data_IF_856263617862
#
_entry.id   IF_856263617862
#
_cell.length_a   1.000
_cell.length_b   1.000
_cell.length_c   1.000
_cell.angle_alpha   90.00
_cell.angle_beta   90.00
_cell.angle_gamma   90.00
#
_symmetry.space_group_name_H-M   'P 1'
#
loop_
_entity.id
_entity.type
_entity.pdbx_description
1 polymer ?
#
# COMPACT_ATOMS: atom_id res chain seq x y z
N UNK A 1 38.84 -18.19 36.40
CA UNK A 1 39.41 -18.48 37.95
C UNK A 1 40.89 -17.87 37.80
N UNK A 2 41.41 -17.19 38.75
CA UNK A 2 43.13 -16.28 38.23
C UNK A 2 44.04 -17.71 38.64
N UNK A 3 43.23 -18.49 39.33
CA UNK A 3 44.24 -20.11 40.34
C UNK A 3 45.15 -20.29 38.67
N UNK A 4 44.57 -20.37 37.48
CA UNK A 4 45.65 -20.66 36.28
C UNK A 4 46.84 -19.93 36.27
N UNK A 5 46.92 -18.66 36.67
CA UNK A 5 48.20 -17.42 36.81
C UNK A 5 48.73 -17.57 38.13
N UNK A 6 48.36 -18.54 38.79
CA UNK A 6 49.13 -18.48 40.34
C UNK A 6 50.96 -19.25 39.63
N UNK A 7 51.02 -19.98 38.89
CA UNK A 7 52.57 -20.94 38.58
C UNK A 7 53.38 -19.34 37.89
N UNK A 8 52.59 -18.31 36.75
CA UNK A 8 53.12 -17.47 36.07
C UNK A 8 53.58 -16.76 36.51
N UNK A 9 53.12 -16.39 38.23
CA UNK A 9 53.46 -15.34 39.28
C UNK A 9 54.58 -14.97 39.71
N UNK A 10 55.15 -16.48 40.13
CA UNK A 10 56.42 -16.59 40.76
C UNK A 10 57.70 -16.55 39.95
N UNK A 11 57.11 -16.53 38.32
CA UNK A 11 58.55 -16.88 37.59
C UNK A 11 58.20 -15.52 36.09
N UNK A 12 57.19 -14.93 36.51
CA UNK A 12 56.92 -13.58 34.97
C UNK A 12 56.88 -12.00 35.92
N UNK A 13 57.19 -10.68 35.06
CA UNK A 13 57.19 -9.65 35.52
C UNK A 13 56.34 -8.84 35.54
N UNK A 14 55.80 -8.12 36.41
CA UNK A 14 54.70 -7.33 36.16
C UNK A 14 54.45 -7.11 35.00
N UNK A 15 54.88 -6.74 34.24
CA UNK A 15 54.51 -6.27 32.46
C UNK A 15 53.58 -7.42 31.68
N UNK A 16 54.44 -8.46 31.94
CA UNK A 16 54.14 -9.90 31.41
C UNK A 16 52.75 -10.51 31.93
N UNK A 17 52.85 -10.34 33.57
CA UNK A 17 50.73 -10.86 33.97
C UNK A 17 50.50 -9.60 33.46
N UNK A 18 50.12 -8.21 33.35
CA UNK A 18 49.22 -7.84 32.70
C UNK A 18 49.31 -7.80 31.05
N UNK A 19 49.69 -8.57 30.47
CA UNK A 19 50.17 -9.07 29.23
C UNK A 19 49.08 -10.07 29.06
N UNK A 20 48.99 -10.88 30.22
CA UNK A 20 48.71 -12.06 29.80
C UNK A 20 47.27 -12.12 30.41
N UNK A 21 46.64 -11.30 31.35
CA UNK A 21 45.45 -11.18 31.67
C UNK A 21 44.39 -10.39 30.48
N UNK A 22 45.38 -9.56 29.76
CA UNK A 22 44.55 -8.69 28.72
C UNK A 22 44.14 -9.63 27.55
N UNK A 23 45.48 -10.42 27.72
CA UNK A 23 45.32 -11.86 26.04
C UNK A 23 44.04 -12.65 26.89
N UNK A 24 43.58 -12.71 28.03
CA UNK A 24 42.27 -13.81 28.57
C UNK A 24 41.43 -13.70 27.56
N UNK A 25 40.73 -14.77 26.88
CA UNK A 25 39.35 -14.62 26.19
C UNK A 25 38.45 -14.12 27.05
N UNK A 26 38.04 -13.00 27.42
CA UNK A 26 36.76 -12.42 27.35
C UNK A 26 35.46 -13.73 27.23
N UNK A 27 34.46 -13.78 28.06
CA UNK A 27 33.12 -14.24 27.85
C UNK A 27 32.77 -12.96 26.84
N UNK A 28 31.75 -13.60 25.85
CA UNK A 28 31.38 -12.68 25.25
C UNK A 28 30.40 -11.79 26.44
N UNK A 29 30.43 -10.56 25.98
CA UNK A 29 29.30 -9.86 26.74
C UNK A 29 28.11 -10.26 26.18
N UNK A 30 27.11 -10.32 27.16
CA UNK A 30 25.61 -10.84 26.54
C UNK A 30 25.23 -9.75 25.64
N UNK A 31 25.00 -10.02 24.82
CA UNK A 31 24.57 -8.93 23.62
C UNK A 31 23.11 -8.53 24.22
N UNK A 32 22.87 -6.99 24.62
CA UNK A 32 21.12 -7.08 24.99
C UNK A 32 19.94 -7.95 23.69
N UNK A 33 19.27 -8.32 24.16
CA UNK A 33 17.97 -8.73 23.27
C UNK A 33 18.13 -7.23 22.81
N UNK A 34 17.65 -7.28 21.52
CA UNK A 34 17.25 -6.15 20.27
C UNK A 34 16.67 -5.95 21.01
N UNK A 35 16.38 -4.47 21.43
CA UNK A 35 15.36 -3.25 21.99
C UNK A 35 14.21 -3.30 21.19
N UNK A 36 13.18 -3.46 21.20
CA UNK A 36 12.23 -3.27 20.66
C UNK A 36 11.83 -1.81 20.49
N UNK A 37 11.59 -1.47 18.92
CA UNK A 37 11.37 -0.25 18.56
C UNK A 37 10.40 0.20 17.59
N UNK A 38 10.02 1.22 17.38
CA UNK A 38 8.90 1.61 16.26
C UNK A 38 9.52 3.03 16.09
N UNK A 39 9.86 3.64 14.84
CA UNK A 39 10.29 4.80 14.67
C UNK A 39 9.49 5.36 12.85
N UNK A 40 9.25 6.31 13.01
CA UNK A 40 8.81 7.42 11.99
C UNK A 40 9.27 8.43 11.42
N UNK A 41 9.53 8.60 10.22
CA UNK A 41 10.31 9.45 9.30
C UNK A 41 9.34 9.93 8.55
N UNK A 42 9.02 10.86 8.29
CA UNK A 42 8.14 11.77 7.35
C UNK A 42 9.07 12.75 6.32
N UNK A 43 8.73 12.73 4.93
CA UNK A 43 8.74 13.57 4.33
C UNK A 43 7.81 14.68 3.37
N UNK A 44 7.79 15.23 2.58
CA UNK A 44 6.80 16.22 1.90
C UNK A 44 5.37 15.24 1.54
N UNK A 45 5.81 13.71 0.57
CA UNK A 45 5.11 12.93 0.50
C UNK A 45 4.63 11.84 0.79
N UNK A 46 5.22 11.22 2.19
CA UNK A 46 4.99 10.25 2.25
C UNK A 46 5.68 9.79 3.56
N UNK A 47 5.36 8.96 4.26
CA UNK A 47 5.74 8.54 6.07
C UNK A 47 6.34 7.11 5.89
N UNK A 48 7.61 6.72 6.05
CA UNK A 48 8.06 5.76 6.23
C UNK A 48 8.18 5.30 7.98
N UNK A 49 7.66 4.33 8.03
CA UNK A 49 7.71 3.35 9.52
C UNK A 49 8.83 2.45 9.49
N UNK A 50 9.65 2.06 10.44
CA UNK A 50 10.64 1.12 11.10
C UNK A 50 10.10 0.71 12.26
N UNK A 51 10.14 -0.88 11.71
CA UNK A 51 10.03 -1.35 13.48
C UNK A 51 11.04 -2.81 13.75
N UNK A 52 11.47 -2.48 14.74
CA UNK A 52 12.62 -3.91 15.08
C UNK A 52 11.96 -4.63 16.13
N UNK A 53 11.92 -6.03 16.11
CA UNK A 53 11.50 -6.85 17.24
C UNK A 53 12.04 -8.13 17.86
N UNK A 54 12.11 -8.62 18.34
CA UNK A 54 12.41 -10.04 18.81
C UNK A 54 12.04 -11.16 17.67
N UNK A 55 12.79 -12.46 17.24
CA UNK A 55 12.71 -12.98 16.24
C UNK A 55 11.11 -13.89 16.36
N UNK A 56 10.78 -13.96 17.55
CA UNK A 56 9.88 -14.77 17.95
C UNK A 56 8.57 -14.07 17.80
N UNK A 57 8.50 -12.90 18.04
CA UNK A 57 7.41 -11.99 17.52
C UNK A 57 7.29 -11.13 15.85
N UNK A 58 8.73 -10.94 15.09
CA UNK A 58 8.35 -10.88 13.88
C UNK A 58 7.70 -11.84 13.64
N UNK A 59 8.22 -13.09 13.75
CA UNK A 59 7.08 -14.21 13.17
C UNK A 59 5.88 -14.15 13.15
N UNK A 60 5.23 -13.85 14.51
CA UNK A 60 3.55 -13.46 14.54
C UNK A 60 3.30 -11.90 13.57
N UNK A 61 3.87 -11.65 13.41
CA UNK A 61 3.72 -10.32 12.27
C UNK A 61 4.10 -10.78 10.67
N UNK A 62 4.98 -11.36 10.66
CA UNK A 62 4.81 -12.49 9.24
C UNK A 62 3.86 -13.06 8.83
N UNK A 63 3.20 -13.80 9.80
CA UNK A 63 2.69 -14.95 9.68
C UNK A 63 1.08 -13.94 9.15
N UNK A 64 1.49 -12.69 10.08
CA UNK A 64 -0.21 -11.97 9.96
C UNK A 64 -0.47 -11.69 8.54
N UNK A 65 0.87 -10.85 8.27
CA UNK A 65 1.33 -10.34 6.96
C UNK A 65 1.48 -11.24 5.38
N UNK A 66 1.68 -12.37 5.67
CA UNK A 66 1.29 -13.50 4.74
C UNK A 66 0.13 -14.54 4.67
N UNK A 67 -0.73 -14.10 5.54
CA UNK A 67 -2.04 -14.67 5.54
C UNK A 67 -3.41 -13.59 5.07
N UNK A 68 -2.70 -12.48 5.56
CA UNK A 68 -3.64 -11.42 4.69
C UNK A 68 -2.96 -11.10 2.70
N UNK A 69 -2.05 -11.10 2.87
CA UNK A 69 -1.22 -11.35 1.28
C UNK A 69 -2.09 -12.58 0.66
N UNK A 70 -2.16 -13.93 0.99
CA UNK A 70 -2.72 -15.07 0.31
C UNK A 70 -4.15 -14.75 0.53
N UNK A 71 -5.07 -13.83 1.10
CA UNK A 71 -6.13 -13.95 0.75
C UNK A 71 -6.85 -12.03 -0.32
N UNK A 72 -5.40 -11.03 -0.31
CA UNK A 72 -5.74 -10.37 -1.29
C UNK A 72 -5.20 -11.03 -2.70
N UNK A 73 -4.19 -11.49 -2.93
CA UNK A 73 -4.14 -12.20 -4.11
C UNK A 73 -4.85 -13.33 -4.66
N UNK A 74 -6.04 -14.27 -3.46
CA UNK A 74 -6.95 -15.25 -4.16
C UNK A 74 -7.93 -13.80 -4.18
N UNK A 75 -8.49 -12.49 -4.30
CA UNK A 75 -9.65 -11.89 -4.34
C UNK A 75 -8.98 -11.05 -5.55
N UNK A 76 -7.75 -10.69 -5.48
CA UNK A 76 -7.51 -10.27 -6.71
C UNK A 76 -7.78 -11.05 -8.56
N UNK A 77 -7.51 -12.07 -8.01
CA UNK A 77 -7.28 -13.46 -8.88
C UNK A 77 -8.26 -13.65 -9.44
N UNK A 78 -9.60 -13.49 -8.06
CA UNK A 78 -11.10 -14.10 -8.82
C UNK A 78 -11.73 -12.68 -9.25
N UNK A 79 -11.33 -11.77 -9.37
CA UNK A 79 -11.62 -10.21 -9.17
C UNK A 79 -11.51 -10.14 -11.02
N UNK A 80 -10.37 -10.64 -11.24
CA UNK A 80 -9.63 -11.02 -13.11
C UNK A 80 -9.23 -11.78 -13.36
N UNK A 81 -10.07 -12.83 -12.89
CA UNK A 81 -10.09 -14.28 -13.76
C UNK A 81 -10.45 -14.16 -14.91
N UNK A 82 -11.24 -13.85 -15.56
CA UNK A 82 -11.61 -13.24 -16.97
C UNK A 82 -11.27 -13.04 -18.13
N UNK A 83 -9.70 -12.04 -17.52
CA UNK A 83 -8.75 -11.39 -18.02
C UNK A 83 -7.15 -11.57 -18.05
N UNK A 84 -6.94 -12.80 -16.95
CA UNK A 84 -5.39 -13.19 -16.52
C UNK A 84 -5.03 -13.82 -17.45
N UNK A 85 -4.87 -14.03 -18.58
CA UNK A 85 -3.95 -14.61 -19.63
C UNK A 85 -2.97 -13.59 -19.92
N UNK A 86 -1.65 -14.18 -18.63
CA UNK A 86 -0.45 -13.76 -18.84
C UNK A 86 -0.02 -12.43 -19.59
N UNK A 87 0.36 -11.11 -19.17
CA UNK A 87 1.20 -10.27 -20.04
C UNK A 87 1.65 -8.87 -18.97
N UNK A 88 2.98 -9.06 -18.94
CA UNK A 88 3.46 -8.03 -18.63
C UNK A 88 3.68 -6.52 -19.17
N UNK A 89 3.51 -5.85 -18.44
CA UNK A 89 3.59 -3.90 -18.82
C UNK A 89 2.39 -3.15 -19.68
N UNK A 90 1.71 -2.50 -18.92
CA UNK A 90 1.54 -1.23 -19.69
C UNK A 90 0.45 -0.53 -19.84
N UNK A 91 -0.90 -1.82 -20.74
CA UNK A 91 -1.75 -0.72 -21.18
C UNK A 91 -2.90 -1.86 -21.08
N UNK A 92 -4.00 -1.52 -19.73
CA UNK A 92 -5.04 -1.85 -19.61
C UNK A 92 -5.42 -1.81 -17.89
N UNK A 93 -6.91 -1.26 -18.07
CA UNK A 93 -6.94 -0.58 -16.84
C UNK A 93 -7.64 -1.48 -15.58
N UNK A 94 -6.48 -2.71 -15.00
CA UNK A 94 -6.61 -3.24 -14.06
C UNK A 94 -5.74 -2.95 -13.19
N UNK A 95 -5.61 -2.96 -11.45
CA UNK A 95 -5.30 -2.55 -10.44
C UNK A 95 -3.80 -3.47 -10.63
N UNK A 96 -2.39 -3.17 -10.56
CA UNK A 96 -1.07 -3.95 -9.96
C UNK A 96 -2.00 -4.78 -8.69
N UNK A 97 -0.67 -6.22 -9.07
CA UNK A 97 -1.26 -7.55 -8.35
C UNK A 97 -0.99 -6.88 -6.67
N UNK A 98 -1.40 -7.38 -5.66
CA UNK A 98 -1.16 -7.13 -4.18
C UNK A 98 -0.08 -7.03 -3.55
N UNK A 99 0.34 -6.21 -2.81
CA UNK A 99 1.83 -6.34 -2.44
C UNK A 99 1.91 -6.48 -0.80
N UNK A 100 3.19 -7.06 -0.33
CA UNK A 100 3.53 -7.12 1.32
C UNK A 100 2.83 -5.66 2.02
N UNK A 101 2.99 -4.83 1.80
CA UNK A 101 2.70 -3.35 2.05
C UNK A 101 0.88 -3.48 2.16
N UNK A 102 0.25 -3.71 1.17
CA UNK A 102 -1.29 -3.73 0.94
C UNK A 102 -1.88 -4.64 1.97
N UNK A 103 -0.94 -6.06 2.25
CA UNK A 103 -1.12 -6.91 3.12
C UNK A 103 -1.20 -6.26 4.72
N UNK A 104 0.01 -5.87 5.15
CA UNK A 104 0.26 -5.17 6.14
C UNK A 104 -1.28 -4.08 6.64
N UNK A 105 -1.35 -3.11 5.55
CA UNK A 105 -2.42 -2.11 5.80
C UNK A 105 -3.55 -3.10 6.25
N UNK A 106 -3.91 -3.83 5.57
CA UNK A 106 -4.90 -4.86 5.84
C UNK A 106 -4.92 -5.48 7.12
N UNK A 107 -3.87 -5.91 7.59
CA UNK A 107 -3.91 -6.03 9.11
C UNK A 107 -4.33 -4.76 10.46
N UNK A 108 -3.50 -3.92 9.78
CA UNK A 108 -4.03 -2.75 10.55
C UNK A 108 -5.16 -2.48 10.31
N UNK A 109 -5.97 -2.28 9.03
CA UNK A 109 -7.44 -2.17 9.19
C UNK A 109 -8.38 -3.26 10.05
N UNK A 110 -8.01 -4.54 9.59
CA UNK A 110 -8.78 -5.81 10.52
C UNK A 110 -8.65 -5.27 11.70
N UNK A 111 -7.36 -4.98 12.34
CA UNK A 111 -7.33 -4.81 13.68
C UNK A 111 -8.44 -3.54 14.23
N UNK A 112 -8.36 -2.06 13.21
CA UNK A 112 -9.02 -1.45 13.85
C UNK A 112 -10.61 -1.23 13.76
N UNK A 113 -11.16 -2.18 12.70
CA UNK A 113 -12.41 -2.49 12.64
C UNK A 113 -13.01 -3.53 13.86
N UNK A 114 -12.38 -4.25 14.16
CA UNK A 114 -12.34 -5.24 15.60
C UNK A 114 -12.25 -4.52 16.71
N UNK A 115 -11.83 -3.31 16.70
CA UNK A 115 -11.71 -2.60 18.17
C UNK A 115 -12.42 -1.64 17.98
N UNK A 116 -13.28 -0.53 16.83
CA UNK A 116 -15.12 -0.38 16.36
C UNK A 116 -15.67 -1.09 16.57
N UNK A 117 -16.04 -2.04 16.38
CA UNK A 117 -16.79 -3.60 16.81
C UNK A 117 -17.33 -3.46 17.76
N UNK A 118 -16.30 -3.82 18.67
CA UNK A 118 -16.11 -3.72 20.55
C UNK A 118 -16.35 -2.28 20.71
N UNK A 119 -16.35 -1.68 20.60
CA UNK A 119 -16.40 -0.09 21.44
C UNK A 119 -17.58 1.36 20.66
N UNK A 120 -18.68 0.86 20.21
CA UNK A 120 -19.48 1.74 19.63
C UNK A 120 -19.34 3.28 19.71
N UNK A 121 -19.31 3.74 21.06
CA UNK A 121 -19.02 4.72 21.86
C UNK A 121 -17.64 5.51 22.03
N UNK A 122 -16.97 4.67 22.42
CA UNK A 122 -14.95 5.50 22.67
C UNK A 122 -14.91 6.52 21.76
N UNK A 123 -14.02 7.00 22.58
CA UNK A 123 -13.83 8.73 22.06
C UNK A 123 -12.90 8.02 20.56
N UNK A 124 -13.38 8.14 19.43
CA UNK A 124 -12.34 7.36 18.13
C UNK A 124 -11.54 7.82 18.02
N UNK A 125 -10.07 7.40 17.49
CA UNK A 125 -9.19 8.03 16.86
C UNK A 125 -9.34 7.81 15.55
N UNK A 126 -10.73 8.36 14.90
CA UNK A 126 -11.21 8.49 13.30
C UNK A 126 -9.92 9.29 12.84
N UNK A 127 -9.08 9.02 11.81
CA UNK A 127 -8.29 10.05 11.46
C UNK A 127 -9.14 11.03 10.66
N UNK A 128 -9.13 12.60 11.43
CA UNK A 128 -9.66 13.49 11.31
C UNK A 128 -8.66 14.54 10.25
N UNK A 129 -9.16 15.12 9.17
CA UNK A 129 -9.13 15.54 8.19
C UNK A 129 -9.45 16.89 8.46
N UNK A 130 -8.67 18.23 8.92
CA UNK A 130 -9.13 19.32 8.86
C UNK A 130 -9.14 20.09 7.41
N UNK A 131 -10.14 20.95 6.71
CA UNK A 131 -10.26 21.25 5.34
C UNK A 131 -10.60 22.54 5.35
N UNK A 132 -9.93 23.80 4.69
CA UNK A 132 -10.00 24.97 5.26
C UNK A 132 -11.06 25.28 3.81
N UNK A 133 -12.01 25.32 3.76
CA UNK A 133 -13.20 25.32 2.20
C UNK A 133 -12.87 26.45 1.10
N UNK A 134 -12.56 27.61 2.15
CA UNK A 134 -12.14 29.04 0.92
C UNK A 134 -10.91 28.80 0.71
N UNK A 135 -10.13 28.27 1.33
CA UNK A 135 -8.37 28.30 0.74
C UNK A 135 -7.90 26.88 0.11
N UNK A 136 -8.74 26.19 0.28
CA UNK A 136 -8.47 24.67 -0.79
C UNK A 136 -7.67 23.84 -0.04
N UNK A 137 -7.20 24.57 1.42
CA UNK A 137 -5.91 23.55 2.39
C UNK A 137 -6.33 22.88 3.08
N UNK A 138 -5.46 21.40 3.36
CA UNK A 138 -6.36 20.45 3.91
C UNK A 138 -5.31 19.87 4.60
N UNK A 139 -5.35 19.30 6.25
CA UNK A 139 -4.32 19.11 6.76
C UNK A 139 -4.76 18.16 8.02
N UNK A 140 -3.92 16.58 7.96
CA UNK A 140 -3.78 15.70 9.29
C UNK A 140 -4.30 16.31 10.57
N UNK A 141 -5.35 15.99 11.46
CA UNK A 141 -5.24 16.38 12.79
C UNK A 141 -3.92 16.13 13.71
N UNK A 142 -3.36 17.17 13.90
CA UNK A 142 -1.70 17.27 14.59
C UNK A 142 -0.55 16.56 13.48
N UNK A 143 -0.76 16.84 12.19
CA UNK A 143 0.16 16.15 11.30
C UNK A 143 0.20 17.20 10.34
N UNK A 144 0.75 16.46 9.00
CA UNK A 144 0.92 17.65 7.55
C UNK A 144 0.04 18.29 6.97
N UNK A 145 0.13 19.24 6.50
CA UNK A 145 -0.50 19.52 5.06
C UNK A 145 -0.15 18.61 3.89
N UNK A 146 -1.88 18.07 3.92
CA UNK A 146 -1.81 16.89 2.30
C UNK A 146 -1.82 17.98 1.05
N UNK A 147 -1.36 17.24 0.35
CA UNK A 147 -1.37 17.93 -1.45
C UNK A 147 -2.81 17.74 -1.51
N UNK A 148 -2.89 18.59 -2.54
CA UNK A 148 -4.48 18.82 -3.37
C UNK A 148 -5.15 17.35 -3.50
N UNK A 149 -4.22 16.40 -3.88
CA UNK A 149 -4.79 15.26 -4.51
C UNK A 149 -5.29 13.98 -3.66
N UNK A 150 -4.48 14.30 -2.13
CA UNK A 150 -4.73 13.41 -0.96
C UNK A 150 -5.87 14.11 -0.31
N UNK A 151 -6.02 15.50 -0.15
CA UNK A 151 -6.92 16.09 0.53
C UNK A 151 -8.31 15.34 -0.60
N UNK A 152 -8.48 15.81 -1.70
CA UNK A 152 -9.71 15.74 -2.28
C UNK A 152 -9.93 14.14 -2.51
N UNK A 153 -8.73 13.10 -2.49
CA UNK A 153 -9.32 11.87 -1.98
C UNK A 153 -9.59 11.29 -0.80
N UNK A 154 -9.09 11.84 0.04
CA UNK A 154 -9.36 11.40 1.28
C UNK A 154 -11.47 12.08 1.67
N UNK A 155 -11.50 13.22 1.20
CA UNK A 155 -13.22 13.95 1.34
C UNK A 155 -13.92 13.41 0.68
N UNK A 156 -13.66 12.29 -0.47
CA UNK A 156 -14.29 12.46 -1.86
C UNK A 156 -15.86 10.84 -1.33
N UNK A 157 -14.78 9.94 -0.78
CA UNK A 157 -16.05 8.81 0.30
C UNK A 157 -16.05 8.94 1.62
N UNK A 158 -15.66 10.12 2.47
CA UNK A 158 -16.35 10.47 3.50
C UNK A 158 -16.05 8.88 4.85
N UNK A 159 -14.53 8.31 4.15
CA UNK A 159 -14.17 7.40 5.44
C UNK A 159 -13.46 7.81 6.41
N UNK A 160 -13.30 9.18 6.01
CA UNK A 160 -12.59 10.06 7.43
C UNK A 160 -13.59 10.59 7.89
N UNK A 161 -13.31 11.46 9.01
CA UNK A 161 -14.06 12.52 9.67
C UNK A 161 -13.56 13.64 9.29
N UNK A 162 -14.19 15.23 8.20
CA UNK A 162 -13.65 15.73 7.68
C UNK A 162 -13.95 17.17 9.23
N UNK A 163 -13.23 18.54 9.48
CA UNK A 163 -13.31 19.27 9.97
C UNK A 163 -13.44 20.12 9.13
N UNK A 164 -14.69 20.73 8.70
CA UNK A 164 -14.59 21.97 7.87
C UNK A 164 -14.35 23.25 8.51
N UNK A 165 -13.14 24.27 8.08
CA UNK A 165 -12.96 25.38 8.83
C UNK A 165 -13.10 26.40 7.86
N UNK A 166 -12.77 27.38 8.77
CA UNK A 166 -12.82 28.83 7.56
C UNK A 166 -11.91 29.86 8.07
N UNK A 167 -11.06 30.37 7.89
CA UNK A 167 -9.51 31.01 8.23
C UNK A 167 -9.19 30.36 9.78
N UNK A 168 -9.13 29.09 10.16
CA UNK A 168 -8.73 28.60 10.99
C UNK A 168 -9.90 28.10 12.01
N UNK A 169 -11.23 28.44 12.06
CA UNK A 169 -12.21 28.27 13.02
C UNK A 169 -12.83 27.27 12.53
N UNK A 170 -13.14 26.35 13.30
CA UNK A 170 -14.43 24.96 12.84
C UNK A 170 -15.51 25.73 12.04
N UNK A 171 -15.81 25.78 11.29
CA UNK A 171 -17.44 25.95 11.40
C UNK A 171 -18.47 24.39 11.33
N UNK A 172 -18.04 23.54 11.20
CA UNK A 172 -18.47 22.21 11.92
C UNK A 172 -17.74 20.87 11.08
N UNK A 173 -18.57 19.65 11.74
CA UNK A 173 -18.05 18.47 11.62
C UNK A 173 -19.00 17.47 10.69
N UNK A 174 -20.45 18.41 10.33
CA UNK A 174 -21.19 17.21 9.77
C UNK A 174 -22.43 17.78 9.19
N UNK A 175 -22.63 19.19 8.94
CA UNK A 175 -23.62 19.81 7.92
C UNK A 175 -23.50 19.76 6.86
N UNK A 176 -22.33 20.18 6.49
CA UNK A 176 -22.02 19.93 5.21
C UNK A 176 -21.13 18.86 4.36
N UNK A 177 -21.42 17.66 5.49
CA UNK A 177 -20.70 16.47 4.98
C UNK A 177 -21.78 16.02 4.23
N UNK A 178 -21.29 16.26 2.46
CA UNK A 178 -21.98 15.09 2.05
C UNK A 178 -21.34 13.51 1.63
N UNK A 179 -21.81 13.48 3.22
CA UNK A 179 -21.50 12.03 3.51
C UNK A 179 -22.77 10.86 2.51
N UNK A 180 -22.16 10.33 1.99
CA UNK A 180 -22.76 9.29 0.94
C UNK A 180 -23.66 8.54 2.02
N UNK A 181 -25.04 8.75 1.63
CA UNK A 181 -26.02 7.90 2.95
C UNK A 181 -26.15 6.72 2.78
N UNK A 182 -26.56 5.68 3.18
CA UNK A 182 -26.34 4.39 3.47
C UNK A 182 -27.43 4.06 2.30
N UNK A 183 -28.46 4.82 1.97
CA UNK A 183 -29.28 4.47 0.74
C UNK A 183 -29.24 5.16 -0.67
N UNK A 184 -27.99 5.73 -0.89
CA UNK A 184 -27.39 6.23 -2.30
C UNK A 184 -25.91 5.38 -2.18
N UNK A 185 -25.37 5.15 -1.08
CA UNK A 185 -24.74 3.77 -1.49
C UNK A 185 -24.90 2.69 -1.69
N UNK A 186 -26.31 1.83 -1.39
CA UNK A 186 -26.75 1.10 -1.57
C UNK A 186 -27.44 1.13 -3.32
N UNK A 187 -27.71 1.91 -3.51
CA UNK A 187 -28.46 2.39 -4.86
C UNK A 187 -27.27 2.64 -5.77
N UNK A 188 -25.95 3.09 -5.91
CA UNK A 188 -24.20 2.68 -6.41
C UNK A 188 -24.41 1.53 -6.36
N UNK A 189 -24.00 0.33 -5.44
CA UNK A 189 -23.65 -0.60 -5.13
C UNK A 189 -24.95 -1.28 -6.26
N UNK A 190 -26.27 -1.34 -6.78
CA UNK A 190 -26.47 -1.76 -7.51
C UNK A 190 -26.68 -1.50 -9.07
N UNK A 191 -25.99 -0.63 -8.67
CA UNK A 191 -25.56 0.23 -10.64
C UNK A 191 -24.44 -0.46 -10.88
N UNK A 192 -23.15 0.02 -10.34
CA UNK A 192 -22.15 -0.23 -10.28
C UNK A 192 -21.87 -2.02 -9.51
N UNK A 193 -22.02 -2.68 -10.24
CA UNK A 193 -21.51 -4.10 -9.91
C UNK A 193 -20.04 -3.98 -8.88
N UNK A 194 -19.46 -3.69 -9.69
CA UNK A 194 -17.59 -3.67 -10.28
C UNK A 194 -17.36 -1.52 -10.14
N UNK A 195 -16.07 -1.49 -10.26
CA UNK A 195 -15.27 -0.75 -10.53
C UNK A 195 -15.43 -0.09 -12.02
N UNK A 196 -16.18 0.95 -12.03
CA UNK A 196 -16.50 1.89 -13.09
C UNK A 196 -15.07 1.91 -14.22
N UNK A 197 -14.15 1.74 -13.97
CA UNK A 197 -12.54 2.13 -14.50
C UNK A 197 -12.36 0.50 -15.80
N UNK A 198 -12.69 1.07 -17.05
CA UNK A 198 -12.47 -0.31 -18.00
C UNK A 198 -11.70 -1.38 -17.71
N UNK A 199 -11.66 -2.99 -17.91
CA UNK A 199 -10.61 -3.41 -17.46
C UNK A 199 -10.57 -3.52 -16.01
N UNK A 200 -11.36 -3.22 -14.94
CA UNK A 200 -11.31 -3.16 -13.85
C UNK A 200 -12.65 -4.37 -13.26
N UNK A 201 -11.79 -5.95 -12.87
CA UNK A 201 -12.98 -6.43 -12.26
C UNK A 201 -13.36 -6.32 -10.60
N UNK A 202 -13.05 -5.26 -9.90
CA UNK A 202 -12.80 -5.16 -8.76
C UNK A 202 -14.16 -4.85 -8.20
N UNK A 203 -14.82 -5.94 -7.28
CA UNK A 203 -16.23 -5.72 -6.93
C UNK A 203 -16.76 -5.34 -5.58
N UNK A 204 -15.23 -5.49 -4.62
CA UNK A 204 -15.18 -5.39 -3.16
C UNK A 204 -14.56 -4.13 -2.87
N UNK A 205 -14.90 -3.31 -1.59
CA UNK A 205 -14.01 -2.37 -1.16
C UNK A 205 -13.99 -1.31 -1.84
N UNK A 206 -15.20 -0.94 -3.03
CA UNK A 206 -15.37 0.50 -3.91
C UNK A 206 -15.50 1.42 -2.79
N UNK A 207 -14.88 2.80 -3.31
CA UNK A 207 -15.10 4.00 -2.78
C UNK A 207 -15.83 4.66 -3.44
N UNK A 208 -17.28 5.36 -3.20
CA UNK A 208 -18.00 6.48 -4.05
C UNK A 208 -16.91 7.65 -4.34
N UNK A 209 -16.88 8.35 -5.86
CA UNK A 209 -16.32 8.99 -6.02
C UNK A 209 -17.45 10.01 -6.94
N UNK A 210 -17.06 11.15 -6.39
CA UNK A 210 -17.62 12.40 -7.15
C UNK A 210 -17.27 12.51 -8.31
N UNK A 211 -17.85 12.77 -9.54
CA UNK A 211 -17.05 12.56 -11.13
C UNK A 211 -17.13 14.54 -11.65
N UNK A 212 -17.96 15.30 -10.56
CA UNK A 212 -17.42 16.67 -10.00
C UNK A 212 -17.62 16.64 -9.01
N UNK A 213 -16.31 17.17 -8.23
CA UNK A 213 -15.55 17.44 -6.86
C UNK A 213 -16.83 18.13 -6.12
N UNK A 214 -17.03 17.72 -4.86
CA UNK A 214 -17.93 18.45 -3.56
C UNK A 214 -17.21 19.77 -3.50
N UNK A 215 -15.89 19.93 -3.24
CA UNK A 215 -15.11 21.54 -3.31
C UNK A 215 -16.05 22.48 -4.61
N UNK A 216 -15.58 21.71 -5.82
CA UNK A 216 -16.23 22.09 -6.98
C UNK A 216 -17.57 22.91 -7.05
N UNK A 217 -18.60 21.86 -5.82
CA UNK A 217 -20.11 22.41 -6.09
C UNK A 217 -20.71 21.19 -6.47
N UNK A 218 -20.07 19.75 -7.00
CA UNK A 218 -20.65 18.64 -7.43
C UNK A 218 -21.70 18.16 -6.57
N UNK A 219 -22.96 18.19 -6.92
CA UNK A 219 -23.77 17.23 -5.74
C UNK A 219 -23.98 15.83 -5.68
N UNK A 220 -24.52 15.25 -4.61
CA UNK A 220 -24.22 14.55 -4.09
C UNK A 220 -25.66 13.30 -4.32
N UNK A 221 -25.65 12.96 -5.37
CA UNK A 221 -27.08 12.23 -5.78
C UNK A 221 -26.23 10.84 -6.98
N UNK A 222 -27.07 10.49 -7.29
CA UNK A 222 -26.46 9.39 -8.12
C UNK A 222 -25.81 9.53 -9.43
N UNK A 223 -26.18 10.63 -9.73
CA UNK A 223 -25.87 11.14 -11.72
C UNK A 223 -24.74 11.46 -11.03
N UNK A 224 -23.73 12.62 -10.35
CA UNK A 224 -22.28 12.42 -9.89
C UNK A 224 -21.64 11.51 -9.08
N UNK A 225 -22.01 10.35 -8.66
CA UNK A 225 -20.78 9.44 -8.31
C UNK A 225 -21.08 8.30 -8.78
N UNK A 226 -19.66 7.47 -8.76
CA UNK A 226 -19.85 6.44 -9.08
C UNK A 226 -18.51 5.49 -8.16
N UNK A 227 -18.76 4.24 -8.23
CA UNK A 227 -18.02 3.20 -7.08
C UNK A 227 -16.76 2.88 -8.58
N UNK A 228 -15.35 3.39 -7.51
CA UNK A 228 -14.53 3.07 -8.31
C UNK A 228 -13.46 1.93 -6.59
N UNK A 229 -12.67 1.75 -7.53
CA UNK A 229 -11.64 0.87 -6.42
C UNK A 229 -10.97 1.49 -5.88
N UNK A 230 -9.89 0.95 -4.24
CA UNK A 230 -9.17 2.00 -3.96
C UNK A 230 -8.06 2.21 -4.64
N UNK A 231 -7.52 1.77 -5.94
CA UNK A 231 -6.40 1.78 -6.77
C UNK A 231 -6.65 3.39 -7.83
N UNK A 232 -7.82 2.60 -8.20
CA UNK A 232 -8.04 3.86 -9.43
C UNK A 232 -8.43 4.96 -8.88
N UNK A 233 -9.46 4.59 -7.37
CA UNK A 233 -9.70 6.07 -6.81
C UNK A 233 -8.33 6.74 -7.00
N UNK A 234 -7.44 6.72 -6.17
CA UNK A 234 -6.16 7.19 -6.06
C UNK A 234 -5.80 7.84 -7.62
N UNK A 235 -6.06 6.71 -8.40
CA UNK A 235 -4.80 7.18 -9.55
C UNK A 235 -5.57 8.29 -10.47
N UNK A 236 -7.21 8.54 -10.20
CA UNK A 236 -7.95 9.89 -10.53
C UNK A 236 -7.14 11.06 -10.31
N UNK A 237 -7.03 11.25 -8.46
CA UNK A 237 -6.90 12.17 -8.03
C UNK A 237 -5.54 12.43 -8.34
N UNK A 238 -4.41 11.44 -8.37
CA UNK A 238 -3.01 11.59 -8.66
C UNK A 238 -2.99 12.40 -10.36
N UNK A 239 -4.01 12.29 -11.11
CA UNK A 239 -3.84 12.61 -12.79
C UNK A 239 -3.64 11.84 -13.35
N UNK A 240 -3.34 10.45 -13.06
CA UNK A 240 -2.95 9.23 -13.62
C UNK A 240 -4.28 8.91 -14.86
N UNK A 241 -5.68 9.03 -14.36
CA UNK A 241 -6.58 8.52 -15.13
C UNK A 241 -7.26 9.87 -14.86
N UNK A 242 -8.66 9.90 -15.67
CA UNK A 242 -9.13 11.16 -15.69
C UNK A 242 -10.70 10.15 -15.72
N UNK A 243 -11.66 11.03 -15.09
CA UNK A 243 -13.20 10.14 -15.30
C UNK A 243 -14.35 11.25 -15.11
N UNK A 244 -14.90 11.25 -16.32
CA UNK A 244 -15.42 12.29 -16.18
C UNK A 244 -17.15 12.10 -17.51
N UNK A 245 -17.79 12.96 -17.20
CA UNK A 245 -19.16 12.65 -18.20
C UNK A 245 -20.03 12.72 -16.98
N UNK A 246 -21.46 12.06 -17.11
CA UNK A 246 -22.28 11.72 -16.70
C UNK A 246 -22.20 10.46 -15.79
N UNK A 247 -22.69 9.88 -14.99
CA UNK A 247 -22.55 8.52 -14.05
C UNK A 247 -23.17 7.15 -15.53
N UNK A 248 -24.28 7.72 -16.31
CA UNK A 248 -24.69 6.99 -16.75
C UNK A 248 -23.90 6.65 -18.15
N UNK A 249 -23.10 7.74 -18.72
CA UNK A 249 -21.97 7.98 -19.35
C UNK A 249 -20.98 8.35 -19.67
N UNK A 250 -20.21 7.25 -18.86
CA UNK A 250 -18.80 7.91 -17.78
C UNK A 250 -18.03 7.66 -18.98
N UNK A 251 -16.87 8.18 -19.18
CA UNK A 251 -15.69 8.94 -20.00
C UNK A 251 -14.57 8.38 -18.88
N UNK A 252 -13.55 7.24 -19.16
CA UNK A 252 -11.99 7.22 -18.35
C UNK A 252 -11.07 7.08 -19.61
N UNK A 253 -10.15 8.05 -19.16
CA UNK A 253 -8.90 8.29 -19.91
C UNK A 253 -7.94 7.96 -18.92
N UNK A 254 -6.82 7.99 -19.84
CA UNK A 254 -5.28 8.15 -19.29
C UNK A 254 -4.84 9.17 -19.32
N UNK A 255 -3.61 9.80 -18.63
CA UNK A 255 -3.05 11.03 -18.67
C UNK A 255 -2.85 11.88 -19.18
N UNK A 256 -2.78 11.17 -20.79
CA UNK A 256 -2.42 11.67 -21.65
C UNK A 256 -3.90 12.06 -22.76
N UNK A 257 -5.11 11.53 -22.06
CA UNK A 257 -6.47 11.83 -22.62
C UNK A 257 -6.47 10.91 -23.46
N UNK A 258 -6.11 9.57 -23.72
CA UNK A 258 -6.81 8.16 -24.36
C UNK A 258 -7.95 7.65 -23.91
N UNK A 259 -8.71 7.20 -24.57
CA UNK A 259 -9.88 6.95 -23.39
C UNK A 259 -9.28 5.19 -23.28
N UNK A 260 -9.91 4.77 -22.05
CA UNK A 260 -9.70 3.73 -22.19
C UNK A 260 -10.84 3.02 -22.05
N UNK A 261 -10.50 1.46 -22.70
CA UNK A 261 -11.69 0.73 -23.23
C UNK A 261 -11.68 -0.61 -22.75
N UNK A 262 -12.61 -1.63 -22.52
CA UNK A 262 -12.85 -2.66 -21.96
C UNK A 262 -12.25 -3.87 -23.09
N UNK A 263 -11.49 -3.10 -24.22
CA UNK A 263 -11.53 -4.38 -25.06
C UNK A 263 -10.09 -4.73 -24.49
N UNK A 264 -9.86 -6.05 -24.57
CA UNK A 264 -8.26 -6.68 -24.64
C UNK A 264 -7.19 -6.16 -25.95
N UNK A 265 -6.13 -5.71 -26.14
CA UNK A 265 -5.65 -4.96 -26.68
C UNK A 265 -4.98 -6.02 -28.12
N UNK A 266 -5.32 -7.40 -27.56
CA UNK A 266 -5.18 -8.42 -28.33
C UNK A 266 -5.89 -8.34 -29.23
N UNK A 267 -5.95 -7.92 -30.49
CA UNK A 267 -6.62 -8.04 -31.99
C UNK A 267 -6.42 -9.30 -31.72
N UNK A 268 -7.31 -10.15 -31.98
CA UNK A 268 -7.45 -11.50 -33.01
C UNK A 268 -6.65 -11.32 -34.21
N UNK A 269 -5.69 -12.19 -34.13
CA UNK A 269 -5.44 -12.41 -35.22
C UNK A 269 -5.46 -12.38 -36.57
N UNK A 270 -5.87 -11.62 -37.58
CA UNK A 270 -6.79 -11.68 -38.60
C UNK A 270 -5.80 -12.26 -40.03
N UNK A 271 -4.63 -12.56 -39.54
CA UNK A 271 -3.29 -13.21 -40.42
C UNK A 271 -3.39 -14.55 -39.99
N UNK A 272 -3.12 -15.58 -40.87
CA UNK A 272 -2.91 -17.13 -40.55
C UNK A 272 -1.53 -16.77 -39.73
N UNK A 273 -1.67 -17.58 -38.57
CA UNK A 273 -0.13 -17.76 -38.01
C UNK A 273 1.17 -17.57 -39.10
N UNK A 274 2.04 -17.28 -38.53
CA UNK A 274 3.13 -17.18 -39.52
C UNK A 274 3.78 -18.13 -39.53
N UNK A 275 4.37 -18.50 -40.83
CA UNK A 275 4.65 -19.91 -41.03
C UNK A 275 5.95 -20.66 -40.69
N UNK A 276 5.68 -20.42 -39.20
CA UNK A 276 7.48 -20.38 -38.76
C UNK A 276 7.44 -22.21 -38.31
N UNK A 277 8.54 -22.45 -38.77
CA UNK A 277 9.10 -24.16 -38.91
C UNK A 277 9.04 -24.23 -37.13
N UNK A 278 8.63 -25.53 -37.03
CA UNK A 278 8.36 -26.14 -35.68
C UNK A 278 9.64 -25.84 -34.78
N UNK A 279 9.62 -25.04 -33.42
CA UNK A 279 10.72 -25.04 -32.62
C UNK A 279 11.64 -26.22 -32.49
N UNK A 280 12.87 -26.16 -32.96
CA UNK A 280 13.55 -27.58 -32.86
C UNK A 280 13.81 -28.55 -31.81
N UNK A 281 13.36 -27.92 -30.51
CA UNK A 281 13.43 -28.01 -29.62
C UNK A 281 14.75 -27.52 -28.92
N UNK A 282 15.30 -27.71 -27.64
CA UNK A 282 16.63 -27.64 -26.89
C UNK A 282 17.20 -28.42 -28.01
N UNK A 283 18.61 -27.68 -28.55
CA UNK A 283 19.66 -28.24 -29.24
C UNK A 283 20.29 -29.15 -28.40
N UNK A 284 20.72 -29.01 -26.94
CA UNK A 284 21.69 -29.23 -26.47
C UNK A 284 22.69 -29.06 -26.23
N UNK A 285 22.75 -27.34 -26.48
CA UNK A 285 23.95 -26.74 -26.44
C UNK A 285 23.74 -26.38 -25.27
N UNK A 286 25.36 -26.48 -24.46
CA UNK A 286 25.59 -25.67 -23.07
C UNK A 286 25.09 -24.24 -22.84
N UNK A 287 24.13 -23.87 -21.80
CA UNK A 287 23.86 -22.41 -21.40
C UNK A 287 24.87 -22.16 -21.59
N UNK A 288 24.70 -20.71 -22.92
CA UNK A 288 25.87 -19.66 -22.61
C UNK A 288 26.12 -18.98 -21.34
N UNK A 289 26.39 -19.21 -19.98
CA UNK A 289 26.68 -18.53 -18.69
C UNK A 289 27.18 -16.83 -18.27
N UNK A 290 27.87 -16.76 -19.83
CA UNK A 290 28.06 -15.67 -20.05
C UNK A 290 27.10 -14.33 -19.63
N UNK A 291 25.90 -14.92 -20.26
CA UNK A 291 24.89 -13.39 -20.42
C UNK A 291 23.64 -13.56 -18.80
N UNK A 292 24.44 -14.68 -17.98
CA UNK A 292 23.74 -14.99 -16.61
C UNK A 292 24.80 -14.55 -15.41
N UNK A 293 24.03 -13.51 -15.02
CA UNK A 293 25.30 -13.78 -13.36
C UNK A 293 24.18 -14.57 -12.44
N UNK A 294 24.96 -15.64 -11.95
CA UNK A 294 23.85 -15.62 -10.56
C UNK A 294 23.95 -15.07 -9.74
N UNK A 295 22.79 -15.02 -8.88
CA UNK A 295 23.14 -14.10 -7.71
C UNK A 295 24.58 -14.81 -6.79
N UNK A 296 25.06 -13.69 -6.53
CA UNK A 296 26.00 -14.52 -5.42
C UNK A 296 25.42 -13.67 -3.97
N UNK A 297 25.38 -14.43 -3.13
CA UNK A 297 24.79 -13.52 -2.20
C UNK A 297 26.03 -13.09 -1.53
N UNK A 298 26.32 -11.84 -0.49
CA UNK A 298 27.22 -11.12 -0.28
C UNK A 298 27.50 -11.73 0.95
N UNK A 299 28.78 -12.11 0.95
CA UNK A 299 29.80 -12.70 1.91
C UNK A 299 29.59 -11.77 3.21
N UNK A 300 28.97 -12.49 4.37
CA UNK A 300 28.54 -12.09 5.69
C UNK A 300 29.62 -11.13 5.85
N UNK A 301 29.85 -9.71 6.51
CA UNK A 301 31.14 -8.89 6.93
C UNK A 301 32.01 -9.56 7.80
N UNK A 302 33.35 -9.85 8.13
CA UNK A 302 33.81 -10.41 8.63
C UNK A 302 33.82 -9.18 10.21
N UNK A 303 33.72 -10.17 11.50
CA UNK A 303 34.02 -9.41 12.60
C UNK A 303 34.96 -8.63 12.98
#
# INVERSE_FOLDING_TARGET
>A
SDEHYAPLVEVATVTQLRTAVKLEPRPPRPTPDPKRSIGKTSDETSCTWRITLPHDEAAVVDAAVASHLDRLVTEWKHDHADGADDRSDGAGGAPPMPNTVDAFLAVVAAGWDSEVAARPHGQRTTVVVHVDVDRRVGSLHLGPVLSDADRRHLTCDATFEAWFERDGRPIGCGRETRQISRRLRRALEHRDRCCVVPGCGATRGLHAHHVVHWEDGGPTDLDNLVLVCPYHHRAHHRGLIVISGPAEHLSVADADGTALHDQALARTPTEPPPDVPPCPGPTGERAQWWWYQPFEPRPPNPE
#
